data_IF_880132125887
#
_entry.id   IF_880132125887
#
_cell.length_a   1.000
_cell.length_b   1.000
_cell.length_c   1.000
_cell.angle_alpha   90.00
_cell.angle_beta   90.00
_cell.angle_gamma   90.00
#
_symmetry.space_group_name_H-M   'P 1'
#
loop_
_entity.id
_entity.type
_entity.pdbx_description
1 polymer ?
#
# COMPACT_ATOMS: atom_id res chain seq x y z
N UNK A 1 7.14 -45.13 5.19
CA UNK A 1 7.17 -43.97 4.76
C UNK A 1 8.36 -43.08 5.05
N UNK A 2 9.41 -43.12 6.08
CA UNK A 2 10.62 -42.51 6.57
C UNK A 2 12.02 -42.75 5.34
N UNK A 3 11.79 -44.13 5.23
CA UNK A 3 12.92 -44.60 4.15
C UNK A 3 12.68 -44.33 2.33
N UNK A 4 11.61 -43.83 1.91
CA UNK A 4 10.88 -43.21 1.01
C UNK A 4 11.09 -41.66 1.04
N UNK A 5 10.92 -41.19 1.58
CA UNK A 5 11.42 -39.60 2.37
C UNK A 5 13.07 -39.61 2.03
N UNK A 6 14.01 -40.55 2.72
CA UNK A 6 15.46 -39.87 2.19
C UNK A 6 15.85 -40.66 1.07
N UNK A 7 15.31 -41.51 -0.03
CA UNK A 7 15.12 -41.68 -0.97
C UNK A 7 15.08 -40.25 -2.11
N UNK A 8 13.94 -39.50 -1.73
CA UNK A 8 13.52 -38.91 -2.49
C UNK A 8 14.70 -37.29 -2.11
N UNK A 9 14.57 -37.01 -1.03
CA UNK A 9 16.00 -36.05 -0.91
C UNK A 9 17.14 -36.11 -0.91
N UNK A 10 17.96 -37.53 -1.12
CA UNK A 10 19.03 -38.29 -2.08
C UNK A 10 18.81 -37.42 -3.57
N UNK A 11 17.45 -37.52 -4.03
CA UNK A 11 17.55 -37.00 -5.44
C UNK A 11 17.37 -35.76 -5.96
N UNK A 12 17.19 -35.10 -5.09
CA UNK A 12 16.71 -33.44 -5.21
C UNK A 12 17.60 -32.58 -5.36
N UNK A 13 19.25 -33.24 -4.17
CA UNK A 13 20.32 -32.84 -4.21
C UNK A 13 21.27 -32.87 -5.46
N UNK A 14 20.68 -33.62 -6.24
CA UNK A 14 21.65 -34.47 -7.38
C UNK A 14 21.32 -33.70 -8.75
N UNK A 15 20.46 -32.74 -8.51
CA UNK A 15 20.27 -31.85 -9.73
C UNK A 15 20.77 -30.79 -10.07
N UNK A 16 21.37 -30.43 -8.94
CA UNK A 16 21.91 -28.57 -9.25
C UNK A 16 23.30 -27.97 -9.08
N UNK A 17 23.74 -29.31 -10.70
CA UNK A 17 25.49 -28.76 -10.80
C UNK A 17 25.23 -28.82 -12.66
N UNK A 18 24.76 -27.92 -13.09
CA UNK A 18 25.06 -27.83 -14.30
C UNK A 18 24.28 -25.91 -14.64
N UNK A 19 25.38 -25.55 -14.60
CA UNK A 19 25.33 -24.03 -15.01
C UNK A 19 26.79 -22.84 -15.09
N UNK A 20 27.41 -22.86 -15.97
CA UNK A 20 28.23 -22.78 -16.90
C UNK A 20 27.94 -22.37 -18.47
N UNK A 21 28.66 -21.47 -19.02
CA UNK A 21 29.35 -19.93 -18.49
C UNK A 21 29.03 -18.95 -19.58
N UNK A 22 29.30 -17.87 -19.57
CA UNK A 22 29.57 -16.48 -20.60
C UNK A 22 30.43 -15.67 -20.39
N UNK A 23 32.03 -16.17 -20.68
CA UNK A 23 32.63 -14.78 -19.90
C UNK A 23 32.71 -14.19 -21.50
N UNK A 24 33.33 -12.95 -21.67
CA UNK A 24 34.05 -12.15 -23.13
C UNK A 24 33.45 -10.84 -22.59
N UNK A 25 33.78 -9.38 -22.24
CA UNK A 25 34.92 -8.78 -22.60
C UNK A 25 34.60 -7.86 -23.99
N UNK A 26 34.41 -6.82 -24.02
CA UNK A 26 34.59 -5.81 -24.97
C UNK A 26 34.49 -3.76 -24.02
N UNK A 27 35.24 -3.83 -24.37
CA UNK A 27 36.02 -2.31 -24.02
C UNK A 27 36.96 -2.34 -25.20
N UNK A 28 37.05 -1.76 -25.88
CA UNK A 28 37.24 0.25 -25.80
C UNK A 28 36.70 0.91 -27.27
N UNK A 29 36.58 2.41 -26.43
CA UNK A 29 36.96 3.47 -27.64
C UNK A 29 36.14 3.96 -28.53
N UNK A 30 35.56 5.67 -28.34
CA UNK A 30 35.94 6.22 -29.42
C UNK A 30 34.83 6.82 -30.55
N UNK A 31 34.21 7.97 -30.04
CA UNK A 31 33.60 9.57 -30.56
C UNK A 31 33.40 9.18 -32.03
N UNK A 32 32.12 9.59 -32.12
CA UNK A 32 32.08 11.14 -33.26
C UNK A 32 30.26 11.73 -32.22
N UNK A 33 30.13 12.72 -32.85
CA UNK A 33 29.20 13.42 -32.14
C UNK A 33 27.63 13.31 -32.74
N UNK A 34 26.63 12.57 -32.65
CA UNK A 34 25.29 13.09 -33.39
C UNK A 34 25.03 14.49 -33.26
N UNK A 35 23.83 14.71 -34.59
CA UNK A 35 23.39 16.00 -34.53
C UNK A 35 22.53 16.30 -33.72
N UNK A 36 22.24 17.27 -33.32
CA UNK A 36 21.11 18.21 -32.23
C UNK A 36 19.63 17.60 -32.97
N UNK A 37 19.00 16.90 -32.77
CA UNK A 37 17.61 16.83 -33.45
C UNK A 37 17.10 17.99 -32.59
N UNK A 38 16.20 19.05 -33.48
CA UNK A 38 15.76 19.97 -32.58
C UNK A 38 14.59 19.28 -32.13
N UNK A 39 14.11 19.40 -30.19
CA UNK A 39 13.36 18.99 -29.71
C UNK A 39 11.77 19.67 -30.18
N UNK A 40 11.08 19.06 -30.63
CA UNK A 40 9.19 19.37 -30.90
C UNK A 40 9.24 19.23 -29.67
N UNK A 41 8.39 20.44 -29.41
CA UNK A 41 7.99 20.62 -27.58
C UNK A 41 6.52 20.23 -27.73
N UNK A 42 6.95 18.60 -26.58
CA UNK A 42 6.20 17.75 -26.55
C UNK A 42 4.52 18.57 -25.78
N UNK A 43 3.25 18.32 -26.22
CA UNK A 43 2.50 18.70 -25.64
C UNK A 43 2.59 19.25 -23.45
N UNK A 44 2.29 20.31 -23.41
CA UNK A 44 1.94 20.09 -22.26
C UNK A 44 0.96 19.81 -21.32
N UNK A 45 1.25 19.18 -20.43
CA UNK A 45 0.15 18.25 -19.40
C UNK A 45 -0.84 19.05 -19.53
N UNK A 46 -2.09 18.99 -19.79
CA UNK A 46 -3.57 19.33 -19.58
C UNK A 46 -3.83 19.04 -18.20
N UNK A 47 -3.75 19.85 -16.79
CA UNK A 47 -3.82 19.87 -15.74
C UNK A 47 -4.83 18.54 -15.40
N UNK A 48 -4.62 17.97 -15.00
CA UNK A 48 -6.07 16.70 -14.20
C UNK A 48 -6.66 18.06 -12.95
N UNK A 49 -8.76 17.87 -13.39
CA UNK A 49 -8.97 18.66 -12.22
C UNK A 49 -8.63 17.87 -10.82
N UNK A 50 -8.48 19.54 -10.12
CA UNK A 50 -8.25 19.07 -9.10
C UNK A 50 -9.79 18.71 -8.00
N UNK A 51 -9.91 17.44 -7.28
CA UNK A 51 -11.36 17.23 -6.85
C UNK A 51 -11.83 18.47 -5.61
N UNK A 52 -12.99 18.50 -5.27
CA UNK A 52 -13.46 19.89 -4.90
C UNK A 52 -12.65 19.48 -3.15
N UNK A 53 -12.73 20.07 -2.69
CA UNK A 53 -12.03 20.15 -0.90
C UNK A 53 -13.19 19.75 -0.36
N UNK A 54 -14.57 20.36 -0.19
CA UNK A 54 -15.79 20.61 0.78
C UNK A 54 -16.02 18.78 0.18
N UNK A 55 -16.00 17.86 -1.18
CA UNK A 55 -16.46 16.72 -2.00
C UNK A 55 -16.73 15.39 -0.50
N UNK A 56 -17.92 15.14 -0.48
CA UNK A 56 -18.37 13.89 0.86
C UNK A 56 -17.73 13.47 0.47
N UNK A 57 -16.71 11.94 1.01
CA UNK A 57 -16.30 10.73 1.23
C UNK A 57 -17.61 9.80 1.48
N UNK A 58 -17.67 9.04 0.72
CA UNK A 58 -18.15 7.57 0.36
C UNK A 58 -17.90 6.47 0.93
N UNK A 59 -17.58 6.24 2.17
CA UNK A 59 -16.81 5.20 2.93
C UNK A 59 -17.15 3.44 2.55
N UNK A 60 -16.59 2.95 2.18
CA UNK A 60 -16.86 1.21 1.55
C UNK A 60 -17.03 0.70 2.88
N UNK A 61 -16.07 0.81 4.09
CA UNK A 61 -16.49 -0.25 4.95
C UNK A 61 -16.77 1.24 6.41
N UNK A 62 -18.01 0.66 6.92
CA UNK A 62 -18.66 1.21 7.74
C UNK A 62 -17.98 1.24 9.31
N UNK A 63 -17.41 0.47 9.73
CA UNK A 63 -16.16 0.43 11.02
C UNK A 63 -14.65 1.33 10.78
N UNK A 64 -14.46 1.53 9.14
CA UNK A 64 -13.51 2.08 8.58
C UNK A 64 -13.92 3.49 9.48
N UNK A 65 -15.13 4.05 8.79
CA UNK A 65 -16.06 5.03 9.00
C UNK A 65 -16.32 5.84 10.34
N UNK A 66 -16.45 4.67 10.98
CA UNK A 66 -16.42 4.73 12.40
C UNK A 66 -15.55 4.95 13.45
N UNK A 67 -14.30 4.76 13.23
CA UNK A 67 -13.40 4.88 13.39
C UNK A 67 -13.14 6.57 13.62
N UNK A 68 -12.91 6.88 11.74
CA UNK A 68 -12.75 8.35 11.13
C UNK A 68 -13.38 9.25 12.11
N UNK A 69 -14.96 8.77 12.51
CA UNK A 69 -15.54 9.70 12.71
C UNK A 69 -15.53 9.58 14.26
N UNK A 70 -14.67 8.68 15.40
CA UNK A 70 -14.33 9.17 16.66
C UNK A 70 -13.02 10.16 16.48
N UNK A 71 -12.00 9.95 15.80
CA UNK A 71 -10.87 10.27 15.39
C UNK A 71 -11.38 11.41 14.92
N UNK A 72 -12.24 12.55 14.30
CA UNK A 72 -12.44 13.34 13.98
C UNK A 72 -13.79 14.11 15.27
N UNK A 73 -13.99 13.48 16.07
CA UNK A 73 -15.14 13.85 16.91
C UNK A 73 -16.04 14.81 16.44
N UNK A 74 -16.62 13.72 15.57
CA UNK A 74 -17.68 14.01 14.27
C UNK A 74 -18.97 12.82 13.93
N UNK A 75 -19.67 12.68 14.82
CA UNK A 75 -20.57 11.75 15.25
C UNK A 75 -21.56 11.49 13.64
N UNK A 76 -22.45 13.24 13.09
CA UNK A 76 -22.68 12.86 12.43
C UNK A 76 -22.64 14.06 10.68
N UNK A 77 -23.26 13.81 10.15
CA UNK A 77 -23.52 14.63 8.81
C UNK A 77 -21.61 14.33 8.17
N UNK A 78 -21.77 14.81 6.48
CA UNK A 78 -20.86 14.24 6.16
C UNK A 78 -19.48 14.29 6.33
N UNK A 79 -18.40 13.54 6.42
CA UNK A 79 -16.72 14.19 5.86
C UNK A 79 -16.00 14.47 4.85
N UNK A 80 -15.56 15.13 4.94
CA UNK A 80 -15.36 15.54 3.44
C UNK A 80 -13.98 15.18 3.31
N UNK A 81 -13.13 15.65 1.68
CA UNK A 81 -12.15 15.23 1.39
C UNK A 81 -11.17 15.99 2.23
N UNK A 82 -11.10 17.51 2.57
CA UNK A 82 -10.54 18.39 3.08
C UNK A 82 -10.50 17.61 4.54
N UNK A 83 -11.27 16.89 5.12
CA UNK A 83 -10.86 16.90 6.79
C UNK A 83 -10.22 15.69 6.76
N UNK A 84 -10.46 14.43 5.96
CA UNK A 84 -9.55 13.79 5.74
C UNK A 84 -7.83 13.97 5.59
N UNK A 85 -7.88 14.82 4.46
CA UNK A 85 -6.96 15.26 4.15
C UNK A 85 -6.05 16.48 5.99
N UNK A 86 -6.80 16.87 6.41
CA UNK A 86 -6.19 17.25 7.48
C UNK A 86 -5.56 16.35 8.80
N UNK A 87 -5.92 14.92 8.42
CA UNK A 87 -5.06 13.95 9.48
C UNK A 87 -4.20 14.13 9.33
N UNK A 88 -2.75 13.65 9.96
CA UNK A 88 -1.73 13.75 9.84
C UNK A 88 -1.66 11.90 10.89
N UNK A 89 -2.33 11.83 11.54
CA UNK A 89 -2.34 10.71 12.74
C UNK A 89 -4.00 10.46 12.56
N UNK A 90 -3.76 9.14 12.24
CA UNK A 90 -5.04 8.34 12.58
C UNK A 90 -5.04 6.91 13.71
N UNK A 91 -5.77 6.86 14.98
CA UNK A 91 -5.90 6.12 15.67
C UNK A 91 -7.66 5.01 15.47
N UNK A 92 -7.24 4.37 15.04
CA UNK A 92 -8.54 2.95 14.88
C UNK A 92 -8.44 1.85 15.99
N UNK A 93 -7.57 1.93 17.06
CA UNK A 93 -7.33 0.66 17.91
C UNK A 93 -9.05 0.16 18.62
N UNK A 94 -8.71 -1.25 18.42
CA UNK A 94 -10.23 -2.00 19.10
C UNK A 94 -9.38 -2.63 19.90
N UNK A 95 -9.96 -2.93 20.93
CA UNK A 95 -9.52 -4.23 22.07
C UNK A 95 -9.82 -5.26 21.52
N UNK A 96 -8.88 -6.27 21.78
CA UNK A 96 -8.09 -7.31 21.34
C UNK A 96 -9.50 -8.70 22.05
N UNK A 97 -10.09 -8.20 23.14
CA UNK A 97 -10.64 -9.13 24.04
C UNK A 97 -12.58 -8.89 23.72
N UNK A 98 -12.79 -7.79 23.04
CA UNK A 98 -14.30 -7.20 22.97
C UNK A 98 -14.38 -7.33 21.25
N UNK A 99 -15.20 -8.78 20.85
CA UNK A 99 -14.99 -9.10 19.47
C UNK A 99 -16.57 -8.59 18.99
N UNK A 100 -17.50 -8.16 20.02
CA UNK A 100 -18.93 -7.01 19.49
C UNK A 100 -18.68 -6.40 18.90
N UNK A 101 -17.91 -5.36 18.94
CA UNK A 101 -17.67 -4.39 17.94
C UNK A 101 -16.78 -4.72 16.73
N UNK A 102 -18.03 -4.40 15.72
CA UNK A 102 -17.33 -4.37 13.96
C UNK A 102 -15.72 -4.33 13.79
N UNK A 103 -15.17 -4.70 13.08
CA UNK A 103 -13.92 -4.89 12.40
C UNK A 103 -13.90 -4.31 10.99
N UNK A 104 -12.97 -3.64 10.59
CA UNK A 104 -12.86 -2.82 9.66
C UNK A 104 -12.36 -4.37 8.34
N UNK A 105 -13.49 -4.52 7.36
CA UNK A 105 -12.80 -5.81 6.69
C UNK A 105 -12.20 -5.23 5.18
N UNK A 106 -12.20 -3.87 5.33
CA UNK A 106 -11.66 -3.47 3.70
C UNK A 106 -10.70 -1.85 4.11
N UNK A 107 -9.82 -1.63 3.49
CA UNK A 107 -8.79 -0.53 3.94
C UNK A 107 -8.91 0.65 2.70
N UNK A 108 -9.63 0.36 1.93
CA UNK A 108 -9.77 1.13 0.43
C UNK A 108 -9.97 2.36 0.37
N UNK A 109 -10.65 2.94 1.96
CA UNK A 109 -10.89 4.23 1.98
C UNK A 109 -9.95 4.97 3.09
N UNK A 110 -8.70 4.32 3.03
CA UNK A 110 -7.82 4.96 3.31
C UNK A 110 -6.60 5.67 2.55
N UNK A 111 -7.21 5.32 1.29
CA UNK A 111 -6.64 6.50 0.22
C UNK A 111 -6.83 8.10 0.04
N UNK A 112 -7.86 8.29 1.07
CA UNK A 112 -8.48 9.68 1.29
C UNK A 112 -7.79 10.38 2.15
N UNK A 113 -6.93 10.09 2.98
CA UNK A 113 -6.13 10.45 4.21
C UNK A 113 -4.61 10.28 3.67
N UNK A 114 -4.06 11.21 2.62
CA UNK A 114 -2.72 11.82 2.04
C UNK A 114 -1.87 12.10 2.85
N UNK A 115 -2.23 12.67 3.77
CA UNK A 115 -1.75 13.14 4.68
C UNK A 115 -1.17 12.44 6.27
N UNK A 116 -1.44 10.87 6.18
CA UNK A 116 -1.05 10.49 7.52
C UNK A 116 0.59 10.07 7.48
N UNK A 117 1.20 9.99 8.37
CA UNK A 117 2.35 9.94 8.55
C UNK A 117 1.96 8.43 10.23
N UNK A 118 0.99 8.19 10.78
CA UNK A 118 1.18 7.98 11.83
C UNK A 118 -0.19 7.03 11.33
N UNK A 119 -0.48 5.25 11.67
CA UNK A 119 -1.70 5.27 11.47
C UNK A 119 -2.04 3.61 12.92
N UNK A 120 -2.38 4.17 13.84
CA UNK A 120 -2.62 2.87 14.41
C UNK A 120 -3.79 1.50 14.52
N UNK A 121 -3.91 0.42 13.92
CA UNK A 121 -4.75 -0.37 13.97
C UNK A 121 -4.91 -1.40 14.71
N UNK A 122 -3.93 -1.87 15.61
CA UNK A 122 -4.40 -2.48 17.04
C UNK A 122 -4.97 -3.75 16.57
N UNK A 123 -5.57 -4.12 17.21
CA UNK A 123 -7.40 -5.15 16.79
C UNK A 123 -8.16 -4.59 15.59
N UNK A 124 -8.32 -3.96 15.14
CA UNK A 124 -9.04 -3.35 13.98
C UNK A 124 -9.47 -4.02 13.28
N UNK A 125 -8.62 -5.10 12.21
CA UNK A 125 -8.25 -5.50 11.42
C UNK A 125 -9.37 -7.17 11.29
N UNK A 126 -9.99 -7.21 10.72
CA UNK A 126 -10.54 -8.54 10.68
C UNK A 126 -11.29 -8.64 9.22
N UNK A 127 -11.23 -9.87 8.53
CA UNK A 127 -12.32 -10.64 7.18
C UNK A 127 -11.71 -11.98 7.14
N UNK A 128 -12.98 -12.84 6.78
CA UNK A 128 -12.43 -14.07 6.43
C UNK A 128 -11.55 -14.10 5.21
N UNK A 129 -10.44 -14.77 5.74
CA UNK A 129 -9.15 -14.77 4.71
C UNK A 129 -7.91 -13.71 4.93
N UNK A 130 -8.33 -12.93 5.73
CA UNK A 130 -7.72 -12.05 5.86
C UNK A 130 -7.63 -10.14 5.19
N UNK A 131 -7.46 -9.91 5.62
CA UNK A 131 -7.87 -8.44 5.08
C UNK A 131 -6.50 -7.93 4.08
N UNK A 132 -6.70 -7.61 2.94
CA UNK A 132 -6.11 -6.64 1.80
C UNK A 132 -5.15 -5.60 2.09
N UNK A 133 -4.26 -5.39 2.62
CA UNK A 133 -3.22 -4.19 2.74
C UNK A 133 -3.11 -3.61 1.62
N UNK A 134 -3.02 -3.75 0.48
CA UNK A 134 -2.65 -3.18 -0.65
C UNK A 134 -2.92 -1.35 -0.81
N UNK A 135 -4.21 -1.32 0.08
CA UNK A 135 -4.65 0.45 -0.45
C UNK A 135 -3.73 1.28 0.57
N UNK A 136 -2.70 0.53 1.67
CA UNK A 136 -2.04 0.86 2.51
C UNK A 136 -0.64 1.80 1.90
N UNK A 137 -0.59 1.41 0.05
CA UNK A 137 0.59 1.23 -0.52
C UNK A 137 0.49 3.38 -0.71
N UNK A 138 -1.25 3.21 -0.83
CA UNK A 138 -1.68 5.41 -1.35
C UNK A 138 -0.75 5.89 0.10
N UNK A 139 -0.71 5.72 1.12
CA UNK A 139 -0.13 6.66 2.00
C UNK A 139 1.07 6.95 1.99
N UNK A 140 1.95 7.65 1.15
CA UNK A 140 3.28 7.80 0.57
C UNK A 140 3.80 8.78 1.53
N UNK A 141 3.19 9.09 2.43
CA UNK A 141 4.10 10.01 3.65
C UNK A 141 3.95 9.05 5.13
N UNK A 142 3.31 7.65 5.10
CA UNK A 142 3.80 7.06 6.31
C UNK A 142 4.51 6.49 6.64
N UNK A 143 4.95 7.39 8.10
CA UNK A 143 6.07 6.89 8.75
C UNK A 143 5.99 5.63 9.92
N UNK A 144 5.08 5.69 10.49
CA UNK A 144 4.33 4.74 11.95
C UNK A 144 3.51 3.90 10.95
N UNK A 145 3.33 2.41 11.42
CA UNK A 145 2.35 1.60 11.34
C UNK A 145 2.51 0.94 12.06
N UNK A 146 1.39 0.89 13.16
CA UNK A 146 0.96 0.34 14.39
C UNK A 146 -0.04 -0.79 14.33
N UNK A 147 0.31 -2.27 13.92
CA UNK A 147 -0.29 -2.95 14.29
C UNK A 147 0.13 -4.02 15.70
N UNK A 148 -0.92 -5.15 15.72
CA UNK A 148 -0.24 -6.20 17.13
C UNK A 148 0.75 -7.23 16.51
#
# INVERSE_FOLDING_TARGET
>A
MKRLICVLLALILLFSLTGCGGAATQEPAAASPVPQAETTPAPEPTPEPTPDPNQPIVFADAAFESGVRKALNKPDGDITLSEAAALESLNLELPGDDWSIPRIADLYDVQYFPNLTSLFLGWALYQEGGVDITPLGSLTKLEGLYMP
#
